data_IF_793946245723
#
_entry.id   IF_793946245723
#
_cell.length_a   1.000
_cell.length_b   1.000
_cell.length_c   1.000
_cell.angle_alpha   90.00
_cell.angle_beta   90.00
_cell.angle_gamma   90.00
#
_symmetry.space_group_name_H-M   'P 1'
#
loop_
_entity.id
_entity.type
_entity.pdbx_description
1 polymer ?
#
# COMPACT_ATOMS: atom_id res chain seq x y z
N UNK A 1 0.21 3.46 -17.87
CA UNK A 1 -0.54 2.56 -17.12
C UNK A 1 0.10 2.48 -16.04
N UNK A 2 -0.55 2.52 -14.83
CA UNK A 2 -0.64 2.07 -12.97
C UNK A 2 -0.22 0.36 -12.91
N UNK A 3 0.79 -0.11 -12.86
CA UNK A 3 0.85 -1.54 -12.01
C UNK A 3 0.08 -2.10 -11.18
N UNK A 4 -0.19 -3.11 -10.77
CA UNK A 4 -1.19 -4.34 -9.84
C UNK A 4 0.01 -4.88 -9.33
N UNK A 5 0.16 -5.42 -7.84
CA UNK A 5 0.83 -6.42 -7.78
C UNK A 5 -0.55 -7.15 -7.19
N UNK A 6 -0.51 -8.16 -7.58
CA UNK A 6 -1.51 -9.42 -6.47
C UNK A 6 -0.99 -9.60 -5.32
N UNK A 7 -1.87 -9.50 -4.05
CA UNK A 7 -1.52 -9.71 -2.46
C UNK A 7 -0.53 -11.24 -2.80
N UNK A 8 -0.82 -11.96 -3.38
CA UNK A 8 0.00 -13.26 -2.90
C UNK A 8 1.19 -13.09 -3.42
N UNK A 9 1.58 -12.20 -4.05
CA UNK A 9 2.72 -11.85 -4.77
C UNK A 9 3.89 -10.77 -3.86
N UNK A 10 2.89 -9.95 -3.26
CA UNK A 10 3.03 -9.20 -1.88
C UNK A 10 4.00 -9.74 -1.01
N UNK A 11 3.15 -10.95 -0.56
CA UNK A 11 3.35 -11.75 0.35
C UNK A 11 5.02 -12.92 0.52
N UNK A 12 4.67 -13.27 -1.13
CA UNK A 12 6.05 -13.77 -0.86
C UNK A 12 7.11 -13.09 -1.31
N UNK A 13 6.90 -11.73 -1.35
CA UNK A 13 8.06 -10.30 -2.03
C UNK A 13 8.12 -10.19 -0.10
N UNK A 14 7.38 -10.40 1.00
CA UNK A 14 7.79 -9.76 2.24
C UNK A 14 8.71 -11.00 2.72
N UNK A 15 8.06 -12.18 2.26
CA UNK A 15 8.48 -13.29 3.20
C UNK A 15 9.90 -13.48 2.97
N UNK A 16 10.22 -13.46 2.03
CA UNK A 16 11.54 -13.28 1.26
C UNK A 16 12.46 -11.89 1.84
N UNK A 17 11.97 -11.49 2.42
CA UNK A 17 12.56 -10.06 2.78
C UNK A 17 13.24 -9.14 2.29
N UNK A 18 12.78 -9.05 0.92
CA UNK A 18 13.08 -7.96 0.26
C UNK A 18 12.41 -6.98 0.82
N UNK A 19 12.94 -5.47 0.07
CA UNK A 19 13.21 -4.49 0.85
C UNK A 19 11.98 -3.33 -0.07
N UNK A 20 10.39 -4.15 0.52
CA UNK A 20 9.09 -3.29 -0.21
C UNK A 20 8.65 -2.64 0.59
N UNK A 21 8.29 -1.18 0.86
CA UNK A 21 7.51 -0.73 1.33
C UNK A 21 5.86 -0.88 0.93
N UNK A 22 5.58 -1.27 2.07
CA UNK A 22 3.73 -1.26 1.91
C UNK A 22 3.37 0.39 2.51
N UNK A 23 2.57 1.34 1.17
CA UNK A 23 2.07 2.36 1.83
C UNK A 23 0.60 2.00 2.06
N UNK A 24 0.18 2.14 3.36
CA UNK A 24 -0.79 2.54 3.75
C UNK A 24 -1.75 4.10 4.21
N UNK A 25 -2.61 4.10 2.78
CA UNK A 25 -3.18 5.59 2.53
C UNK A 25 -4.76 5.18 3.25
N UNK A 26 -5.16 4.96 4.20
CA UNK A 26 -6.64 4.62 4.38
C UNK A 26 -6.41 5.96 5.97
N UNK A 27 -7.37 6.05 6.45
CA UNK A 27 -7.32 6.83 7.55
C UNK A 27 -7.48 5.93 8.46
N UNK A 28 -6.73 6.63 9.64
CA UNK A 28 -6.41 6.25 10.99
C UNK A 28 -7.58 5.43 12.27
N UNK A 29 -8.72 5.73 11.83
CA UNK A 29 -9.89 4.76 12.28
C UNK A 29 -9.57 3.49 11.67
N UNK A 30 -9.56 3.39 10.26
CA UNK A 30 -9.49 2.08 9.33
C UNK A 30 -8.23 0.98 9.98
N UNK A 31 -7.09 1.71 10.26
CA UNK A 31 -6.16 1.25 10.95
C UNK A 31 -6.65 0.20 12.64
N UNK A 32 -7.45 1.28 12.88
CA UNK A 32 -7.75 0.46 14.45
C UNK A 32 -8.28 -0.49 14.22
N UNK A 33 -9.35 -0.89 13.44
CA UNK A 33 -10.06 -1.90 12.80
C UNK A 33 -9.01 -3.48 12.35
N UNK A 34 -7.91 -2.66 11.34
CA UNK A 34 -7.53 -4.07 10.72
C UNK A 34 -5.77 -3.45 10.25
N UNK A 35 -4.95 -3.46 10.35
CA UNK A 35 -3.93 -3.30 9.32
C UNK A 35 -2.91 -4.39 9.01
N UNK A 36 -1.92 -3.84 7.92
CA UNK A 36 -0.79 -5.17 7.88
C UNK A 36 0.28 -4.53 8.64
N UNK A 37 1.29 -6.02 9.13
CA UNK A 37 2.42 -5.42 10.19
C UNK A 37 3.21 -4.97 8.97
N UNK A 38 3.68 -4.07 9.81
CA UNK A 38 5.25 -3.24 8.84
C UNK A 38 4.74 -2.69 8.15
N UNK A 39 3.50 -1.80 7.63
CA UNK A 39 3.41 -1.07 6.79
C UNK A 39 3.07 0.32 7.23
N UNK A 40 3.92 0.99 6.48
CA UNK A 40 3.97 2.71 6.64
C UNK A 40 2.52 3.79 6.58
N UNK A 41 1.95 4.50 7.63
CA UNK A 41 0.79 5.17 7.36
C UNK A 41 1.01 6.59 7.20
N UNK A 42 0.59 7.06 5.86
CA UNK A 42 0.57 8.03 5.94
C UNK A 42 -0.96 8.74 5.31
N UNK A 43 -1.82 9.11 5.64
CA UNK A 43 -3.62 9.17 4.76
C UNK A 43 -3.54 10.04 3.79
N UNK A 44 -4.57 9.69 3.01
CA UNK A 44 -4.22 9.96 1.61
C UNK A 44 -4.12 11.65 1.11
N UNK A 45 -4.86 12.23 2.22
CA UNK A 45 -5.10 13.39 1.91
C UNK A 45 -3.94 14.19 3.07
N UNK A 46 -2.76 13.43 3.69
CA UNK A 46 -1.53 13.58 3.64
C UNK A 46 -0.25 13.61 3.18
N UNK A 47 -0.60 12.79 2.01
CA UNK A 47 0.93 12.51 0.94
C UNK A 47 1.05 13.75 0.37
N UNK A 48 0.61 15.31 0.06
CA UNK A 48 1.57 16.23 -0.84
C UNK A 48 2.43 16.50 0.18
N UNK A 49 1.74 16.77 1.52
CA UNK A 49 2.54 17.25 2.38
C UNK A 49 3.41 16.68 2.88
N UNK A 50 3.64 15.24 3.24
CA UNK A 50 4.56 14.67 3.51
C UNK A 50 5.43 13.76 2.26
N UNK A 51 5.38 13.84 1.54
CA UNK A 51 6.08 13.46 0.40
C UNK A 51 7.48 13.09 0.59
N UNK A 52 8.01 14.01 1.39
CA UNK A 52 9.81 13.98 1.74
C UNK A 52 9.74 12.94 2.88
N UNK A 53 8.90 12.12 3.55
CA UNK A 53 9.05 10.70 4.55
C UNK A 53 8.95 9.79 3.31
N UNK A 54 8.68 9.62 1.91
CA UNK A 54 9.29 8.74 1.01
C UNK A 54 10.60 9.11 0.24
N UNK A 55 11.50 7.81 -0.11
CA UNK A 55 12.29 7.67 -0.94
C UNK A 55 11.89 7.45 -2.07
N UNK A 56 12.13 8.20 -3.72
CA UNK A 56 11.79 7.96 -4.81
C UNK A 56 12.21 7.11 -5.23
N UNK A 57 13.80 6.47 -4.89
CA UNK A 57 14.35 5.07 -5.48
C UNK A 57 13.37 3.62 -4.07
N UNK A 58 13.09 3.91 -3.68
CA UNK A 58 12.46 2.51 -3.02
C UNK A 58 10.87 1.83 -4.19
N UNK A 59 11.29 0.61 -4.26
CA UNK A 59 9.88 -0.14 -4.08
C UNK A 59 8.75 0.33 -2.95
N UNK A 60 8.08 0.63 -3.66
CA UNK A 60 6.56 0.90 -3.20
C UNK A 60 5.17 0.35 -3.44
N UNK A 61 4.28 -0.49 -2.61
CA UNK A 61 3.10 -0.93 -3.17
C UNK A 61 2.03 -0.02 -2.47
N UNK A 62 1.44 0.78 -2.55
CA UNK A 62 0.38 1.29 -2.02
C UNK A 62 -0.97 0.11 -1.93
N UNK A 63 -1.57 0.98 -0.70
CA UNK A 63 -3.02 -0.29 -0.02
C UNK A 63 -3.39 1.10 0.46
N UNK A 64 -5.04 0.49 -0.11
CA UNK A 64 -6.29 1.49 0.71
C UNK A 64 -6.77 0.22 1.25
N UNK A 65 -8.58 0.21 1.26
CA UNK A 65 -9.49 -0.79 1.72
C UNK A 65 -9.59 -1.75 0.74
N UNK A 66 -10.19 -0.75 -0.75
CA UNK A 66 -10.26 -2.10 -2.12
C UNK A 66 -9.25 -1.65 -3.55
N UNK A 67 -8.48 -0.60 -2.77
CA UNK A 67 -7.30 -0.17 -4.09
C UNK A 67 -7.54 0.83 -4.85
N UNK A 68 -8.73 1.20 -4.62
CA UNK A 68 -9.49 2.75 -5.21
C UNK A 68 -8.58 4.18 -4.87
N UNK A 69 -8.41 4.16 -3.56
CA UNK A 69 -7.79 5.22 -3.27
C UNK A 69 -6.07 5.11 -3.29
N UNK A 70 -5.80 4.41 -2.89
CA UNK A 70 -4.58 3.58 -3.22
C UNK A 70 -3.89 4.05 -4.88
N UNK A 71 -4.85 3.54 -5.88
CA UNK A 71 -4.49 3.55 -7.19
C UNK A 71 -4.08 5.34 -7.20
N UNK A 72 -4.87 6.16 -6.89
CA UNK A 72 -5.08 7.66 -7.13
C UNK A 72 -3.89 8.16 -6.17
N UNK A 73 -3.24 7.66 -5.41
CA UNK A 73 -1.85 7.85 -4.52
C UNK A 73 -0.76 7.11 -5.63
N UNK A 74 -1.11 6.22 -5.93
CA UNK A 74 0.10 5.03 -6.40
C UNK A 74 0.68 6.11 -7.68
N UNK A 75 -0.74 6.54 -8.42
CA UNK A 75 -0.75 7.69 -9.80
C UNK A 75 0.41 8.78 -9.43
N UNK A 76 -0.30 9.63 -8.36
CA UNK A 76 0.00 10.65 -8.27
C UNK A 76 1.99 10.70 -7.82
N UNK A 77 2.44 9.48 -7.13
CA UNK A 77 3.76 9.25 -6.95
C UNK A 77 4.69 8.99 -8.07
N UNK A 78 4.35 8.59 -8.87
CA UNK A 78 4.64 8.26 -10.52
C UNK A 78 4.91 9.54 -11.29
N UNK A 79 3.89 10.75 -10.95
CA UNK A 79 3.98 11.60 -11.59
C UNK A 79 4.80 12.80 -10.42
N UNK A 80 5.46 12.35 -9.59
CA UNK A 80 6.55 13.08 -8.47
C UNK A 80 7.87 12.00 -8.74
N UNK A 81 8.25 11.71 -9.41
CA UNK A 81 9.07 10.63 -10.02
C UNK A 81 9.58 9.91 -9.13
N UNK A 82 8.48 9.19 -8.55
CA UNK A 82 8.65 7.87 -8.04
C UNK A 82 8.70 6.58 -9.07
N UNK A 83 9.65 5.84 -9.00
CA UNK A 83 9.54 4.91 -10.73
C UNK A 83 9.20 3.77 -10.33
N UNK A 84 9.05 3.06 -8.84
CA UNK A 84 8.92 2.00 -8.41
C UNK A 84 7.69 1.81 -8.06
N UNK A 85 6.68 1.77 -8.09
CA UNK A 85 5.15 2.48 -7.65
C UNK A 85 4.09 1.52 -8.00
N UNK A 86 3.79 0.31 -7.02
CA UNK A 86 2.56 -0.57 -7.42
C UNK A 86 1.31 0.07 -6.86
N UNK A 87 0.01 -0.40 -7.11
CA UNK A 87 -0.87 -0.68 -6.35
C UNK A 87 -1.58 -1.89 -6.16
N UNK A 88 -1.90 -2.36 -5.05
CA UNK A 88 -1.89 -3.79 -4.01
C UNK A 88 -3.76 -3.65 -4.63
N UNK A 89 -3.72 -4.43 -5.83
CA UNK A 89 -4.69 -5.15 -6.13
C UNK A 89 -5.70 -5.68 -4.94
N UNK A 90 -7.60 -5.45 -5.08
CA UNK A 90 -8.38 -5.57 -3.83
C UNK A 90 -7.93 -5.05 -2.79
N UNK A 91 -6.87 -4.38 -2.52
CA UNK A 91 -6.36 -3.75 -0.98
C UNK A 91 -6.48 -5.12 0.13
N UNK A 92 -6.73 -3.91 1.11
CA UNK A 92 -6.00 -4.76 2.23
C UNK A 92 -7.35 -5.79 2.76
N UNK A 93 -8.64 -5.63 1.88
CA UNK A 93 -9.91 -6.37 1.52
C UNK A 93 -8.86 -8.24 1.11
N UNK A 94 -8.92 -7.98 -0.23
CA UNK A 94 -8.58 -9.04 -0.82
C UNK A 94 -7.17 -9.80 -0.04
N UNK A 95 -6.09 -9.07 0.50
CA UNK A 95 -5.12 -9.25 1.45
C UNK A 95 -5.73 -10.22 2.32
N UNK A 96 -6.69 -9.73 3.46
CA UNK A 96 -7.72 -10.85 4.33
C UNK A 96 -7.71 -12.08 4.02
N UNK A 97 -8.41 -12.00 2.61
CA UNK A 97 -9.59 -12.82 2.36
C UNK A 97 -8.33 -13.94 1.40
N UNK A 98 -7.38 -13.63 0.94
CA UNK A 98 -6.10 -14.89 -0.19
C UNK A 98 -4.82 -15.06 1.39
N UNK A 99 -3.98 -14.23 1.64
CA UNK A 99 -2.83 -14.60 2.26
C UNK A 99 -2.93 -14.14 3.51
N UNK A 100 -3.69 -13.61 4.51
CA UNK A 100 -3.73 -13.40 6.19
C UNK A 100 -5.19 -13.19 6.56
N UNK A 101 -5.73 -14.34 6.48
CA UNK A 101 -6.85 -14.11 7.51
C UNK A 101 -6.95 -13.79 9.05
N UNK A 102 -5.65 -13.50 9.80
CA UNK A 102 -5.70 -12.94 10.74
C UNK A 102 -6.06 -11.66 10.60
N UNK A 103 -5.52 -10.64 9.51
CA UNK A 103 -6.09 -9.49 8.92
C UNK A 103 -7.73 -9.24 8.88
N UNK A 104 -8.40 -8.74 10.31
CA UNK A 104 -10.01 -8.40 9.99
C UNK A 104 -10.55 -8.03 8.94
N UNK A 105 -11.41 -8.65 8.67
CA UNK A 105 -12.24 -7.78 7.50
C UNK A 105 -13.02 -6.46 7.92
N UNK A 106 -13.51 -5.56 7.65
CA UNK A 106 -14.45 -4.25 7.31
C UNK A 106 -15.06 -4.40 6.53
#
# INVERSE_FOLDING_TARGET
>A
MLEQILPADLKQRLDRGDAVVVLDVREPDELALARVPGAVHIPMGDIPARLHELDPDREIVVMCHHGTRSAHVASFLLQRDFTRVRNLHGGIDAWSLTVDPSVPRY
#
